data_IF_001822434766
#
_entry.id   IF_001822434766
#
_cell.length_a   1.000
_cell.length_b   1.000
_cell.length_c   1.000
_cell.angle_alpha   90.00
_cell.angle_beta   90.00
_cell.angle_gamma   90.00
#
_symmetry.space_group_name_H-M   'P 1'
#
loop_
_entity.id
_entity.type
_entity.pdbx_description
1 polymer ?
#
# COMPACT_ATOMS: atom_id res chain seq x y z
N UNK A 1 21.51 24.59 -52.30
CA UNK A 1 21.38 23.22 -52.34
C UNK A 1 22.25 22.72 -50.26
N UNK A 2 23.27 23.30 -50.77
CA UNK A 2 24.17 22.91 -49.58
C UNK A 2 23.33 23.30 -48.02
N UNK A 3 22.35 24.43 -47.83
CA UNK A 3 21.92 24.59 -46.56
C UNK A 3 20.79 23.71 -46.41
N UNK A 4 19.93 23.14 -47.71
CA UNK A 4 18.81 21.82 -47.49
C UNK A 4 19.40 20.74 -46.54
N UNK A 5 21.19 20.52 -47.20
CA UNK A 5 21.59 19.09 -46.80
C UNK A 5 22.35 19.30 -45.41
N UNK A 6 22.23 20.43 -45.11
CA UNK A 6 22.89 20.26 -43.38
C UNK A 6 21.55 20.72 -42.74
N UNK A 7 20.53 21.24 -43.33
CA UNK A 7 19.27 20.86 -42.04
C UNK A 7 18.55 19.68 -42.04
N UNK A 8 18.63 18.99 -43.25
CA UNK A 8 18.54 17.36 -43.31
C UNK A 8 19.29 16.53 -42.03
N UNK A 9 20.29 17.34 -42.27
CA UNK A 9 21.37 16.43 -41.57
C UNK A 9 21.31 16.04 -40.31
N UNK A 10 21.28 17.30 -39.59
CA UNK A 10 21.08 17.81 -38.22
C UNK A 10 19.80 17.38 -37.60
N UNK A 11 18.32 17.21 -38.37
CA UNK A 11 17.55 16.84 -38.19
C UNK A 11 17.49 15.21 -37.61
N UNK A 12 18.22 14.70 -38.90
CA UNK A 12 18.46 13.08 -38.88
C UNK A 12 18.80 12.86 -37.58
N UNK A 13 20.38 13.44 -37.22
CA UNK A 13 21.43 13.07 -36.10
C UNK A 13 19.91 13.76 -34.66
N UNK A 14 19.75 14.63 -34.81
CA UNK A 14 18.82 14.68 -33.32
C UNK A 14 17.46 13.94 -33.07
N UNK A 15 16.86 13.38 -34.51
CA UNK A 15 15.94 12.43 -34.40
C UNK A 15 16.22 11.21 -34.28
N UNK A 16 17.82 10.74 -34.30
CA UNK A 16 18.23 9.56 -33.82
C UNK A 16 18.55 9.39 -32.73
N UNK A 17 18.93 11.01 -32.03
CA UNK A 17 19.75 10.63 -30.26
C UNK A 17 18.53 10.61 -29.45
N UNK A 18 17.29 11.56 -30.20
CA UNK A 18 16.22 11.59 -29.37
C UNK A 18 15.13 9.73 -28.90
N UNK A 19 15.56 9.34 -30.08
CA UNK A 19 15.30 8.45 -30.41
C UNK A 19 16.09 6.83 -29.64
N UNK A 20 17.07 6.77 -29.61
CA UNK A 20 18.47 6.26 -28.94
C UNK A 20 17.81 6.64 -26.82
N UNK A 21 17.63 8.38 -26.70
CA UNK A 21 17.09 8.60 -25.27
C UNK A 21 15.51 7.98 -24.87
N UNK A 22 14.75 7.94 -25.71
CA UNK A 22 13.23 7.42 -25.64
C UNK A 22 13.02 5.91 -25.20
N UNK A 23 14.20 5.02 -26.17
CA UNK A 23 14.38 4.13 -26.19
C UNK A 23 15.09 3.57 -24.56
N UNK A 24 16.00 4.28 -24.26
CA UNK A 24 16.54 3.74 -22.86
C UNK A 24 15.76 4.19 -21.31
N UNK A 25 14.86 5.30 -21.55
CA UNK A 25 13.89 5.74 -20.80
C UNK A 25 12.58 4.92 -20.64
N UNK A 26 12.17 4.09 -21.56
CA UNK A 26 11.19 3.78 -21.98
C UNK A 26 11.72 1.98 -21.02
N UNK A 27 12.98 1.65 -21.46
CA UNK A 27 13.26 0.50 -20.66
C UNK A 27 13.62 0.33 -19.15
N UNK A 28 14.12 2.01 -18.98
CA UNK A 28 14.14 2.22 -17.51
C UNK A 28 13.00 2.26 -16.44
N UNK A 29 11.56 2.83 -17.26
CA UNK A 29 10.54 2.83 -16.64
C UNK A 29 9.50 1.58 -16.77
N UNK A 30 9.95 0.88 -17.89
CA UNK A 30 9.23 -0.72 -17.89
C UNK A 30 9.98 -2.08 -16.55
N UNK A 31 10.68 -1.56 -16.52
CA UNK A 31 11.91 -2.64 -15.10
C UNK A 31 11.48 -2.11 -13.83
N UNK A 32 11.13 -0.77 -13.32
CA UNK A 32 10.44 0.38 -12.70
C UNK A 32 9.38 -0.26 -12.20
N UNK A 33 8.30 -0.42 -13.38
CA UNK A 33 6.92 -1.12 -13.05
C UNK A 33 6.81 -2.60 -12.67
N UNK A 34 7.97 -3.46 -13.63
CA UNK A 34 7.87 -4.82 -13.21
C UNK A 34 8.30 -5.45 -11.84
N UNK A 35 9.08 -4.65 -10.97
CA UNK A 35 9.86 -4.10 -10.00
C UNK A 35 8.45 -3.82 -8.95
N UNK A 36 7.63 -2.87 -9.17
CA UNK A 36 6.52 -2.42 -7.97
C UNK A 36 5.52 -3.82 -8.40
N UNK A 37 5.48 -4.22 -9.61
CA UNK A 37 4.31 -5.39 -9.70
C UNK A 37 4.73 -6.70 -8.93
N UNK A 38 6.17 -6.82 -8.78
CA UNK A 38 6.67 -7.99 -8.62
C UNK A 38 6.34 -8.06 -6.47
N UNK A 39 6.63 -6.76 -6.14
CA UNK A 39 6.88 -6.26 -5.06
C UNK A 39 5.22 -6.14 -4.48
N UNK A 40 4.12 -5.78 -5.39
CA UNK A 40 2.83 -5.60 -4.93
C UNK A 40 2.25 -7.09 -4.98
N UNK A 41 2.95 -8.13 -6.08
CA UNK A 41 2.26 -9.66 -5.89
C UNK A 41 2.89 -10.55 -4.72
N UNK A 42 3.96 -9.82 -4.28
CA UNK A 42 4.37 -10.48 -2.59
C UNK A 42 3.94 -10.03 -1.52
N UNK A 43 3.41 -8.92 -1.58
CA UNK A 43 2.64 -8.01 -0.16
C UNK A 43 0.94 -9.20 -0.14
N UNK A 44 0.64 -9.82 0.97
CA UNK A 44 -0.63 -10.60 1.48
C UNK A 44 -1.41 -9.61 1.26
N UNK A 45 -1.87 -8.96 0.46
CA UNK A 45 -2.93 -8.01 0.55
C UNK A 45 -4.46 -9.07 0.25
N UNK A 46 -5.44 -8.90 1.28
CA UNK A 46 -6.86 -9.09 1.36
C UNK A 46 -7.42 -9.43 0.13
N UNK A 47 -7.52 -10.05 -0.82
CA UNK A 47 -7.97 -9.99 -1.67
C UNK A 47 -9.88 -10.02 -1.41
N UNK A 48 -10.70 -9.38 -1.50
CA UNK A 48 -11.76 -8.79 -1.42
C UNK A 48 -12.39 -10.00 -2.31
N UNK A 49 -12.15 -10.45 -3.39
CA UNK A 49 -12.34 -10.90 -4.47
C UNK A 49 -12.21 -12.49 -4.32
N UNK A 50 -11.94 -12.51 -3.42
CA UNK A 50 -11.64 -14.35 -2.59
C UNK A 50 -12.96 -14.73 -1.73
N UNK A 51 -13.60 -13.66 -0.91
CA UNK A 51 -13.92 -13.66 0.02
C UNK A 51 -15.78 -13.80 -0.35
N UNK A 52 -15.89 -12.66 -1.48
CA UNK A 52 -17.29 -12.27 -1.79
C UNK A 52 -17.29 -12.97 -3.13
N UNK A 53 -17.94 -14.09 -3.30
CA UNK A 53 -17.85 -14.70 -4.46
C UNK A 53 -18.17 -14.24 -5.57
N UNK A 54 -18.66 -14.96 -6.75
CA UNK A 54 -18.81 -13.52 -8.05
C UNK A 54 -20.52 -13.40 -8.11
N UNK A 55 -20.96 -13.96 -7.03
CA UNK A 55 -22.44 -13.60 -7.27
C UNK A 55 -22.48 -12.55 -5.94
N UNK A 56 -22.64 -11.46 -5.24
CA UNK A 56 -23.09 -10.39 -4.56
C UNK A 56 -24.48 -10.30 -4.36
N UNK A 57 -25.20 -11.08 -2.99
CA UNK A 57 -26.15 -10.34 -2.98
C UNK A 57 -26.63 -8.99 -2.10
N UNK A 58 -27.23 -8.36 -2.99
CA UNK A 58 -27.27 -7.15 -2.39
C UNK A 58 -28.42 -7.11 -1.09
N UNK A 59 -28.75 -8.33 -0.73
CA UNK A 59 -28.61 -8.44 0.79
C UNK A 59 -28.05 -8.60 1.70
N UNK A 60 -27.19 -9.11 1.44
CA UNK A 60 -26.62 -9.85 2.50
C UNK A 60 -25.74 -8.54 3.27
N UNK A 61 -24.96 -8.61 4.48
CA UNK A 61 -23.92 -7.62 5.31
C UNK A 61 -22.80 -7.88 4.99
N UNK A 62 -22.06 -6.42 4.02
CA UNK A 62 -20.80 -6.70 3.80
C UNK A 62 -19.60 -7.34 5.04
N UNK A 63 -19.36 -8.10 4.69
CA UNK A 63 -18.40 -8.78 5.85
C UNK A 63 -17.17 -7.57 5.59
N UNK A 64 -16.76 -7.50 6.24
CA UNK A 64 -15.42 -6.23 6.31
C UNK A 64 -14.23 -7.23 6.89
N UNK A 65 -13.27 -7.03 5.67
CA UNK A 65 -11.93 -7.52 5.82
C UNK A 65 -10.78 -6.67 5.96
N UNK A 66 -9.63 -7.31 6.47
CA UNK A 66 -8.34 -6.22 6.58
C UNK A 66 -7.64 -6.71 5.58
N UNK A 67 -7.17 -5.34 4.73
CA UNK A 67 -6.71 -5.49 3.42
C UNK A 67 -5.19 -5.83 3.78
N UNK A 68 -4.48 -5.86 5.12
CA UNK A 68 -2.91 -6.68 5.51
C UNK A 68 -2.98 -8.03 5.23
N UNK A 69 -3.61 -8.33 6.27
CA UNK A 69 -4.20 -10.09 7.07
C UNK A 69 -4.76 -10.89 6.01
N UNK A 70 -6.20 -9.86 5.57
CA UNK A 70 -7.37 -10.83 5.37
C UNK A 70 -8.41 -11.73 6.23
N UNK A 71 -8.19 -11.35 7.07
CA UNK A 71 -8.58 -11.59 8.42
C UNK A 71 -10.22 -10.87 8.34
N UNK A 72 -11.50 -11.42 8.60
CA UNK A 72 -12.83 -10.96 9.19
C UNK A 72 -12.73 -10.04 9.87
N UNK A 73 -13.39 -9.14 9.56
CA UNK A 73 -13.32 -8.03 11.30
C UNK A 73 -14.60 -8.21 11.20
N UNK A 74 -14.99 -7.87 13.03
CA UNK A 74 -15.99 -7.56 13.20
C UNK A 74 -16.77 -6.10 13.60
N UNK A 75 -18.21 -5.99 13.77
CA UNK A 75 -18.80 -4.71 13.55
C UNK A 75 -18.16 -3.42 14.66
N UNK A 76 -17.69 -4.28 15.87
CA UNK A 76 -16.84 -3.49 16.62
C UNK A 76 -14.97 -3.20 16.23
N UNK A 77 -14.85 -4.16 15.41
CA UNK A 77 -13.26 -4.13 15.34
C UNK A 77 -13.13 -2.97 13.94
N UNK A 78 -11.88 -2.40 14.08
CA UNK A 78 -11.98 -0.57 13.39
C UNK A 78 -10.42 -1.30 12.61
N UNK A 79 -10.04 -0.53 11.49
CA UNK A 79 -8.93 -0.46 10.78
C UNK A 79 -8.28 1.04 11.02
N UNK A 80 -6.57 0.44 11.34
CA UNK A 80 -6.41 1.67 11.76
C UNK A 80 -5.53 2.34 10.72
N UNK A 81 -5.85 3.39 10.60
CA UNK A 81 -5.16 4.45 9.24
C UNK A 81 -4.31 5.55 9.51
N UNK A 82 -3.96 6.44 9.29
CA UNK A 82 -3.23 7.79 9.55
C UNK A 82 -3.63 8.69 8.28
N UNK A 83 -4.25 9.49 7.91
CA UNK A 83 -4.51 10.97 6.66
C UNK A 83 -2.94 11.48 6.91
N UNK A 84 -3.02 11.29 5.84
CA UNK A 84 -1.63 12.41 5.50
C UNK A 84 -1.94 13.99 5.51
N UNK A 85 -1.06 14.88 6.06
CA UNK A 85 -1.26 16.16 6.26
C UNK A 85 -1.18 16.93 4.86
N UNK A 86 -0.05 16.54 4.27
CA UNK A 86 0.24 16.89 2.95
C UNK A 86 -0.91 16.41 2.07
N UNK A 87 -1.85 17.39 1.19
CA UNK A 87 -2.08 17.10 0.16
C UNK A 87 -1.51 17.15 -1.08
N UNK A 88 -2.12 16.21 -2.30
CA UNK A 88 -1.36 15.65 -3.46
C UNK A 88 -1.49 17.32 -4.30
N UNK A 89 -1.00 17.11 -5.27
CA UNK A 89 -1.08 17.83 -6.46
C UNK A 89 -1.88 18.40 -7.28
N UNK A 90 -3.20 17.03 -7.11
CA UNK A 90 -4.87 17.14 -7.17
C UNK A 90 -5.57 17.46 -5.85
N UNK A 91 -5.70 18.10 -4.94
CA UNK A 91 -6.34 18.91 -3.93
C UNK A 91 -6.21 17.26 -3.40
N UNK A 92 -5.82 16.19 -2.98
CA UNK A 92 -6.89 15.09 -2.23
C UNK A 92 -6.02 14.45 -1.13
N UNK A 93 -6.12 14.50 -0.39
CA UNK A 93 -5.38 13.70 1.20
C UNK A 93 -5.04 12.53 0.97
N UNK A 94 -4.21 11.71 1.35
CA UNK A 94 -3.50 9.93 0.85
C UNK A 94 -4.11 9.78 2.64
N UNK A 95 -4.79 8.66 2.58
CA UNK A 95 -5.16 7.73 3.76
C UNK A 95 -3.87 6.89 3.65
N UNK A 96 -2.96 6.53 4.80
CA UNK A 96 -2.17 5.35 4.94
C UNK A 96 -3.17 4.44 5.82
N UNK A 97 -3.07 3.17 5.29
CA UNK A 97 -3.69 2.17 5.92
C UNK A 97 -2.45 1.42 6.59
N UNK A 98 -3.06 1.12 7.21
CA UNK A 98 -2.27 -0.46 8.30
C UNK A 98 -2.58 -0.76 9.09
N UNK A 99 -4.30 -1.35 8.71
CA UNK A 99 -4.77 -2.88 8.89
C UNK A 99 -5.28 -2.86 10.39
N UNK A 100 -5.54 -3.67 10.69
CA UNK A 100 -6.24 -4.08 11.63
C UNK A 100 -5.69 -4.33 12.92
N UNK A 101 -6.22 -4.34 13.84
CA UNK A 101 -5.22 -4.17 15.86
C UNK A 101 -4.44 -5.28 15.47
N UNK A 102 -4.66 -6.68 14.84
CA UNK A 102 -3.43 -7.53 14.90
C UNK A 102 -2.00 -7.06 13.86
N UNK A 103 -2.74 -6.82 12.78
CA UNK A 103 -1.80 -6.04 12.01
C UNK A 103 -0.79 -4.64 12.63
N UNK A 104 -1.21 -3.56 12.76
CA UNK A 104 -1.39 -2.51 13.80
C UNK A 104 0.13 -2.87 14.64
N UNK A 105 -0.24 -3.76 15.86
CA UNK A 105 0.56 -4.10 17.03
C UNK A 105 2.01 -4.72 16.28
N UNK A 106 2.05 -5.41 15.34
CA UNK A 106 3.22 -6.54 14.71
C UNK A 106 3.72 -5.04 14.45
N UNK A 107 3.43 -4.01 13.82
CA UNK A 107 3.82 -2.76 12.94
C UNK A 107 4.95 -1.69 13.69
N UNK A 108 4.02 -2.27 14.97
CA UNK A 108 4.81 -0.92 16.08
C UNK A 108 5.53 -1.38 17.08
N UNK A 109 5.78 -3.09 16.97
CA UNK A 109 7.31 -4.14 17.24
C UNK A 109 8.69 -3.95 16.63
N UNK A 110 8.27 -3.89 15.47
CA UNK A 110 9.56 -3.63 14.67
C UNK A 110 10.39 -2.34 14.61
N UNK A 111 9.31 -0.87 15.04
CA UNK A 111 10.09 0.46 15.43
C UNK A 111 11.13 0.19 16.34
N UNK A 112 11.28 -0.84 17.24
CA UNK A 112 12.20 -0.65 18.59
C UNK A 112 13.30 -0.87 17.61
N UNK A 113 14.28 -0.42 17.53
CA UNK A 113 15.53 -0.57 17.59
C UNK A 113 16.51 -2.23 18.32
N UNK A 114 16.31 -3.22 17.65
CA UNK A 114 16.65 -3.92 18.48
C UNK A 114 18.20 -3.86 18.68
N UNK A 115 18.56 -3.58 19.76
CA UNK A 115 20.14 -4.37 20.26
C UNK A 115 19.29 -5.02 21.43
N UNK A 116 20.33 -6.33 21.93
CA UNK A 116 20.25 -7.15 22.83
C UNK A 116 18.84 -7.78 22.63
N UNK A 117 18.91 -9.12 22.46
CA UNK A 117 18.86 -10.23 23.36
C UNK A 117 18.53 -9.70 25.05
N UNK A 118 17.26 -10.54 25.68
CA UNK A 118 16.96 -11.28 26.62
C UNK A 118 15.72 -11.25 27.02
N UNK A 119 15.15 -12.12 27.12
CA UNK A 119 13.78 -12.71 28.34
C UNK A 119 14.57 -12.95 29.47
N UNK A 120 13.47 -12.44 30.59
CA UNK A 120 12.46 -12.52 30.93
C UNK A 120 11.41 -11.90 31.75
N UNK A 121 10.13 -12.63 31.84
CA UNK A 121 9.41 -12.52 33.18
C UNK A 121 8.12 -11.28 33.28
N UNK A 122 7.09 -11.76 33.35
CA UNK A 122 6.09 -11.39 34.21
C UNK A 122 6.11 -9.91 34.91
N UNK A 123 5.08 -9.31 35.00
CA UNK A 123 4.25 -8.91 35.71
C UNK A 123 3.02 -8.16 35.26
N UNK A 124 1.94 -9.02 35.53
CA UNK A 124 0.40 -8.40 34.99
C UNK A 124 0.35 -7.20 35.57
N UNK A 125 -0.29 -5.91 34.65
CA UNK A 125 -1.14 -4.90 35.73
C UNK A 125 -1.95 -4.60 34.68
N UNK A 126 -3.24 -4.85 35.47
CA UNK A 126 -4.42 -4.71 34.85
C UNK A 126 -5.21 -4.15 33.84
N UNK A 127 -5.91 -3.57 32.79
CA UNK A 127 -6.34 -2.90 32.24
C UNK A 127 -7.63 -3.91 31.14
N UNK A 128 -8.94 -4.16 32.31
CA UNK A 128 -9.60 -4.94 31.61
C UNK A 128 -10.87 -3.88 31.12
N UNK A 129 -11.77 -4.02 30.25
CA UNK A 129 -12.32 -3.48 29.77
C UNK A 129 -13.34 -2.97 30.95
N UNK A 130 -14.02 -1.85 30.89
CA UNK A 130 -15.20 -1.71 31.71
C UNK A 130 -16.74 -2.78 31.38
N UNK A 131 -17.14 -2.85 32.62
CA UNK A 131 -18.41 -3.67 32.95
C UNK A 131 -19.63 -3.19 32.24
N UNK A 132 -20.32 -3.63 31.43
CA UNK A 132 -22.04 -2.75 30.79
C UNK A 132 -22.75 -2.74 32.28
N UNK A 133 -23.28 -1.58 32.53
CA UNK A 133 -24.14 -1.13 33.76
C UNK A 133 -25.48 -1.53 32.87
N UNK A 134 -25.91 -2.27 33.40
CA UNK A 134 -27.76 -2.50 32.64
C UNK A 134 -27.66 -2.53 34.48
N UNK A 135 -28.93 -1.40 34.28
CA UNK A 135 -30.30 -1.32 35.48
C UNK A 135 -31.17 -0.31 34.95
N UNK A 136 -32.56 -0.73 34.70
CA UNK A 136 -33.40 -0.09 34.77
C UNK A 136 -33.45 1.43 33.95
#
# INVERSE_FOLDING_TARGET
MVTFLTICGVLFTAAFFLYALSAVDNQSLDKKEKERLAKEGSLRVGDPRKVYGKQKDPNLPQIRLCPVCGTVLRKDEFLYAAISTYTNSEGKKQAQIYGCKYCYLILDSERKPTDSSEVPNVKDNGFGPPAPTDEL
#
